data_IF_695942017300
#
_entry.id   IF_695942017300
#
_cell.length_a   1.000
_cell.length_b   1.000
_cell.length_c   1.000
_cell.angle_alpha   90.00
_cell.angle_beta   90.00
_cell.angle_gamma   90.00
#
_symmetry.space_group_name_H-M   'P 1'
#
loop_
_entity.id
_entity.type
_entity.pdbx_description
1 polymer ?
#
# COMPACT_ATOMS: atom_id res chain seq x y z
N UNK A 1 -22.97 -1.40 8.11
CA UNK A 1 -23.56 -0.06 8.54
C UNK A 1 -23.09 0.07 7.06
N UNK A 2 -23.76 1.68 6.67
CA UNK A 2 -23.46 2.37 5.88
C UNK A 2 -22.76 3.40 5.54
N UNK A 3 -21.67 3.59 5.14
CA UNK A 3 -20.50 4.83 5.79
C UNK A 3 -21.53 6.40 4.51
N UNK A 4 -21.29 7.43 5.13
CA UNK A 4 -21.41 8.32 3.92
C UNK A 4 -19.94 9.48 3.89
N UNK A 5 -19.86 9.97 2.19
CA UNK A 5 -19.08 11.04 2.31
C UNK A 5 -19.36 12.10 2.87
N UNK A 6 -17.73 12.12 3.55
CA UNK A 6 -18.09 14.01 4.64
C UNK A 6 -17.11 14.74 3.34
N UNK A 7 -16.45 14.09 2.58
CA UNK A 7 -15.55 14.86 1.73
C UNK A 7 -15.60 14.67 0.47
N UNK A 8 -15.90 15.35 -0.48
CA UNK A 8 -15.63 14.64 -1.99
C UNK A 8 -14.61 15.59 -2.98
N UNK A 9 -13.51 15.06 -3.83
CA UNK A 9 -13.12 16.07 -4.78
C UNK A 9 -12.80 15.07 -6.05
N UNK A 10 -12.57 15.58 -7.20
CA UNK A 10 -11.77 14.91 -8.13
C UNK A 10 -9.92 15.55 -7.90
N UNK A 11 -9.64 14.18 -8.02
CA UNK A 11 -8.17 14.29 -8.17
C UNK A 11 -7.24 14.48 -9.60
N UNK A 12 -8.36 14.47 -10.67
CA UNK A 12 -8.30 15.07 -12.32
C UNK A 12 -7.77 13.91 -12.79
N UNK A 13 -6.60 13.43 -12.20
CA UNK A 13 -6.42 12.06 -13.04
C UNK A 13 -6.86 10.56 -12.07
N UNK A 14 -6.70 9.40 -12.73
CA UNK A 14 -6.81 8.06 -12.16
C UNK A 14 -6.24 8.01 -10.36
N UNK A 15 -6.92 7.88 -9.56
CA UNK A 15 -6.14 7.45 -8.35
C UNK A 15 -6.17 6.26 -7.73
N UNK A 16 -4.45 5.70 -7.59
CA UNK A 16 -4.53 4.38 -7.59
C UNK A 16 -4.23 4.11 -5.83
N UNK A 17 -3.25 5.14 -5.24
CA UNK A 17 -3.18 4.74 -3.95
C UNK A 17 -3.42 6.12 -2.83
N UNK A 18 -3.39 5.68 -1.40
CA UNK A 18 -3.92 6.74 -0.67
C UNK A 18 -3.26 6.28 0.53
N UNK A 19 -2.22 7.03 1.16
CA UNK A 19 -1.54 6.96 2.59
C UNK A 19 -1.91 7.73 3.32
N UNK A 20 -1.87 7.83 4.40
CA UNK A 20 -1.91 8.48 5.81
C UNK A 20 -0.56 8.74 6.62
N UNK A 21 -0.38 10.22 6.36
CA UNK A 21 0.95 10.37 7.51
C UNK A 21 0.47 9.85 8.79
N UNK A 22 1.95 9.51 9.55
CA UNK A 22 1.92 8.13 10.58
C UNK A 22 1.59 8.67 11.83
N UNK A 23 2.60 10.13 11.67
CA UNK A 23 2.71 10.98 13.24
C UNK A 23 1.24 12.46 13.00
N UNK A 24 1.35 12.80 11.49
CA UNK A 24 0.73 14.65 11.54
C UNK A 24 -0.86 13.90 11.34
N UNK A 25 -1.59 14.52 12.05
CA UNK A 25 -3.23 14.31 12.14
C UNK A 25 -3.89 14.89 11.04
N UNK A 26 -4.43 13.81 10.55
CA UNK A 26 -5.13 14.18 9.42
C UNK A 26 -4.43 14.66 7.93
N UNK A 27 -3.61 14.31 8.16
CA UNK A 27 -2.79 13.99 6.76
C UNK A 27 -2.32 13.05 5.59
N UNK A 28 -2.61 12.82 4.51
CA UNK A 28 -1.85 11.72 4.20
C UNK A 28 -1.57 12.15 2.17
N UNK A 29 -1.36 11.55 1.57
CA UNK A 29 -1.03 11.55 0.27
C UNK A 29 -1.84 10.76 -0.65
N UNK A 30 -2.20 10.84 -2.10
CA UNK A 30 -2.79 10.68 -3.24
C UNK A 30 -1.95 10.86 -4.03
N UNK A 31 -1.94 9.34 -4.44
CA UNK A 31 -0.92 9.23 -5.76
C UNK A 31 -1.70 8.57 -6.59
N UNK A 32 -1.66 9.22 -7.81
CA UNK A 32 -2.29 9.30 -9.55
C UNK A 32 -1.48 7.99 -10.62
N UNK A 33 -2.57 7.82 -11.13
CA UNK A 33 -1.54 6.94 -12.10
C UNK A 33 -2.36 7.23 -13.45
N UNK A 34 -2.09 7.99 -14.20
CA UNK A 34 -2.77 8.04 -16.17
C UNK A 34 -1.88 7.61 -16.83
N UNK A 35 -2.72 6.70 -17.61
CA UNK A 35 -1.81 6.45 -19.31
C UNK A 35 -2.66 7.95 -20.54
N UNK A 36 -2.25 8.10 -20.96
CA UNK A 36 -2.24 9.03 -21.95
C UNK A 36 -2.10 8.36 -23.02
N UNK A 37 -2.89 8.25 -24.13
CA UNK A 37 -2.34 7.33 -25.27
C UNK A 37 -2.10 8.91 -26.34
N UNK A 38 -1.51 8.81 -27.67
CA UNK A 38 -1.11 9.51 -28.79
C UNK A 38 -2.37 9.35 -29.48
N UNK A 39 -3.16 10.26 -29.75
CA UNK A 39 -4.27 10.76 -30.22
C UNK A 39 -3.36 10.63 -31.84
N UNK A 40 -2.54 10.98 -32.64
CA UNK A 40 -1.75 10.90 -33.50
C UNK A 40 -1.37 9.50 -34.05
N UNK A 41 -1.19 8.68 -33.20
CA UNK A 41 -0.87 7.37 -33.71
C UNK A 41 -1.82 6.30 -33.16
N UNK A 42 -3.44 6.97 -33.16
CA UNK A 42 -4.28 5.69 -32.64
C UNK A 42 -4.52 5.02 -33.85
N UNK A 43 -4.18 5.01 -35.48
CA UNK A 43 -3.93 4.45 -36.51
C UNK A 43 -2.76 2.70 -36.43
N UNK A 44 -1.95 2.93 -35.67
CA UNK A 44 -1.01 1.94 -35.15
C UNK A 44 -1.62 1.09 -34.89
N UNK A 45 -0.61 -0.32 -34.85
CA UNK A 45 -1.06 -1.81 -34.64
C UNK A 45 -0.87 -1.38 -33.20
N UNK A 46 0.20 -0.18 -32.60
CA UNK A 46 0.46 -0.61 -31.34
C UNK A 46 1.02 1.07 -30.99
N UNK A 47 -0.06 1.99 -30.71
CA UNK A 47 -0.23 3.44 -30.08
C UNK A 47 1.29 3.39 -29.41
N UNK A 48 2.32 4.47 -29.58
CA UNK A 48 2.98 4.65 -28.16
C UNK A 48 1.66 5.85 -26.95
N UNK A 49 2.22 5.10 -25.69
CA UNK A 49 1.78 6.08 -24.43
C UNK A 49 2.66 6.10 -23.67
N UNK A 50 2.17 7.41 -22.74
CA UNK A 50 2.90 7.53 -21.80
C UNK A 50 2.09 7.32 -20.67
N UNK A 51 2.85 7.29 -19.09
CA UNK A 51 2.69 7.18 -18.18
C UNK A 51 2.79 8.30 -17.10
N UNK A 52 1.90 9.15 -16.59
CA UNK A 52 2.15 10.37 -15.88
C UNK A 52 1.38 10.01 -14.58
N UNK A 53 1.98 10.56 -13.47
CA UNK A 53 1.59 10.92 -12.46
C UNK A 53 1.42 11.74 -11.65
N UNK A 54 1.09 11.79 -10.48
CA UNK A 54 1.42 12.80 -9.07
C UNK A 54 1.15 12.32 -7.72
N UNK A 55 1.55 12.71 -6.73
CA UNK A 55 1.50 12.37 -5.72
C UNK A 55 1.24 13.92 -4.48
N UNK A 56 -0.07 14.17 -4.62
CA UNK A 56 -0.50 15.15 -3.88
C UNK A 56 -0.48 14.92 -2.62
N UNK A 57 -0.15 15.86 -1.34
CA UNK A 57 -0.22 15.86 -0.34
C UNK A 57 -1.60 16.86 0.49
N UNK A 58 -2.41 16.07 1.51
CA UNK A 58 -3.43 16.57 1.70
C UNK A 58 -3.42 17.08 3.46
N UNK A 59 -4.18 17.69 3.75
CA UNK A 59 -4.79 17.84 5.27
C UNK A 59 -6.56 17.92 4.89
N UNK A 60 -7.03 17.58 6.30
CA UNK A 60 -8.21 16.89 6.25
C UNK A 60 -8.73 18.28 7.69
N UNK A 61 -9.37 19.17 7.68
CA UNK A 61 -10.53 19.09 8.82
C UNK A 61 -11.62 18.55 9.17
N UNK A 62 -11.55 17.85 10.07
CA UNK A 62 -12.62 17.16 10.96
C UNK A 62 -13.88 17.87 10.54
N UNK A 63 -15.42 17.22 10.48
CA UNK A 63 -16.41 17.69 10.72
C UNK A 63 -17.15 16.50 10.18
N UNK A 64 -18.71 16.59 10.23
CA UNK A 64 -19.99 16.59 9.53
C UNK A 64 -19.70 16.65 7.95
N UNK A 65 -19.13 17.81 7.92
CA UNK A 65 -19.02 18.44 6.44
C UNK A 65 -17.35 18.79 6.58
N UNK A 66 -16.27 17.24 6.18
CA UNK A 66 -15.19 17.64 6.32
C UNK A 66 -14.69 18.76 5.14
N UNK A 67 -13.34 19.51 5.39
CA UNK A 67 -12.92 20.43 4.10
C UNK A 67 -11.58 19.62 4.03
N UNK A 68 -11.06 19.45 2.87
CA UNK A 68 -9.52 19.28 2.27
C UNK A 68 -9.12 19.89 2.06
N UNK A 69 -7.61 20.62 2.27
CA UNK A 69 -6.67 21.08 1.41
C UNK A 69 -5.58 21.00 0.99
N UNK A 70 -5.22 21.10 -0.33
CA UNK A 70 -3.74 20.30 -1.15
C UNK A 70 -2.69 20.93 -0.17
N UNK A 71 -1.79 20.56 0.55
CA UNK A 71 -0.18 21.39 0.98
C UNK A 71 0.65 21.67 -0.06
N UNK A 72 0.73 20.19 -0.81
CA UNK A 72 1.80 19.95 -1.72
C UNK A 72 1.81 18.98 -2.49
N UNK A 73 2.21 18.73 -3.94
CA UNK A 73 2.72 18.41 -4.84
C UNK A 73 3.91 17.60 -5.40
N UNK A 74 3.78 16.57 -6.06
CA UNK A 74 4.75 16.00 -6.75
C UNK A 74 4.42 15.92 -8.12
N UNK A 75 4.79 16.30 -9.02
CA UNK A 75 4.64 15.73 -10.30
C UNK A 75 5.49 14.77 -11.31
N UNK A 76 5.20 13.78 -12.07
CA UNK A 76 6.27 13.12 -12.30
C UNK A 76 5.35 11.72 -13.15
N UNK A 77 6.37 10.43 -13.09
CA UNK A 77 5.37 9.00 -13.32
C UNK A 77 3.87 8.47 -13.06
N UNK A 78 3.95 7.73 -13.53
CA UNK A 78 2.84 7.37 -12.94
C UNK A 78 3.34 6.30 -11.53
N UNK A 79 2.32 6.90 -10.61
CA UNK A 79 2.67 5.91 -9.10
C UNK A 79 1.46 4.95 -8.90
N UNK A 80 2.12 3.60 -8.69
CA UNK A 80 1.46 2.37 -8.28
C UNK A 80 1.42 2.59 -6.92
N UNK A 81 1.97 2.92 -5.90
CA UNK A 81 2.24 2.50 -4.51
C UNK A 81 3.05 3.79 -3.63
N UNK A 82 2.75 4.25 -2.76
CA UNK A 82 3.39 5.11 -1.68
C UNK A 82 2.87 5.01 -0.80
N UNK A 83 4.14 4.80 -0.03
CA UNK A 83 4.33 4.63 1.52
C UNK A 83 5.06 5.33 2.51
N UNK A 84 4.80 5.44 3.76
CA UNK A 84 5.77 6.40 4.91
C UNK A 84 6.47 5.10 5.36
N UNK A 85 8.05 5.77 5.69
CA UNK A 85 8.72 5.16 6.66
C UNK A 85 8.72 5.31 7.54
N UNK A 86 8.88 4.76 8.68
CA UNK A 86 8.46 5.33 10.21
C UNK A 86 9.96 5.28 10.94
N UNK A 87 10.86 5.30 10.20
CA UNK A 87 12.46 5.83 10.37
C UNK A 87 12.27 6.90 10.07
N UNK A 88 13.62 7.65 11.38
CA UNK A 88 13.66 8.79 11.12
C UNK A 88 12.62 9.59 11.53
N UNK A 89 11.42 9.32 11.48
CA UNK A 89 9.81 10.08 11.82
C UNK A 89 10.22 11.05 13.18
N UNK A 90 10.45 10.27 14.25
CA UNK A 90 10.79 11.23 15.41
C UNK A 90 11.83 12.64 15.05
N UNK A 91 10.56 13.67 15.41
CA UNK A 91 11.19 14.98 14.71
C UNK A 91 11.98 15.51 15.57
N UNK A 92 12.99 16.12 14.86
CA UNK A 92 14.00 17.05 15.43
C UNK A 92 14.88 17.32 14.27
N UNK A 93 15.56 16.55 13.19
CA UNK A 93 16.83 16.99 12.28
C UNK A 93 15.87 16.56 10.96
N UNK A 94 15.21 15.70 10.71
CA UNK A 94 14.84 14.83 9.95
C UNK A 94 13.23 14.77 9.32
N UNK A 95 12.70 16.29 9.66
CA UNK A 95 11.40 16.65 9.39
C UNK A 95 10.39 16.01 9.59
N UNK A 96 9.21 15.71 9.08
CA UNK A 96 8.09 15.13 9.57
C UNK A 96 8.01 13.47 9.12
N UNK A 97 9.04 12.71 8.47
CA UNK A 97 9.25 11.82 7.81
C UNK A 97 9.35 11.68 6.32
N UNK A 98 9.67 10.14 5.61
CA UNK A 98 9.83 9.86 4.26
C UNK A 98 9.22 9.14 3.82
N UNK A 99 8.72 10.02 2.13
CA UNK A 99 7.32 9.19 1.65
C UNK A 99 8.71 8.10 0.76
N UNK A 100 8.13 7.18 0.38
CA UNK A 100 8.25 6.12 -1.10
C UNK A 100 7.78 6.36 -1.66
N UNK A 101 7.80 6.18 -2.92
CA UNK A 101 7.19 6.42 -4.37
C UNK A 101 7.78 4.93 -5.18
N UNK A 102 6.25 4.29 -5.54
CA UNK A 102 7.10 3.07 -6.66
C UNK A 102 5.98 3.53 -7.98
N UNK A 103 6.99 3.86 -8.81
CA UNK A 103 6.30 4.10 -10.42
C UNK A 103 6.41 3.21 -11.35
N UNK A 104 5.77 3.47 -12.47
CA UNK A 104 5.59 2.96 -13.54
C UNK A 104 6.72 2.87 -14.81
N UNK A 105 7.94 3.43 -13.91
CA UNK A 105 9.24 3.39 -14.79
C UNK A 105 10.36 2.36 -14.43
N UNK A 106 9.91 1.59 -12.97
CA UNK A 106 10.66 0.82 -12.51
C UNK A 106 11.80 1.82 -11.55
N UNK A 107 11.18 2.59 -11.06
CA UNK A 107 11.85 3.57 -9.80
C UNK A 107 11.40 3.42 -8.79
N UNK A 108 12.16 3.65 -7.72
CA UNK A 108 11.83 3.60 -6.24
C UNK A 108 11.95 5.37 -5.56
N UNK A 109 11.54 6.03 -5.54
CA UNK A 109 11.99 7.72 -4.76
C UNK A 109 11.26 7.68 -3.91
N UNK A 110 12.46 8.54 -3.36
CA UNK A 110 12.01 8.90 -1.58
C UNK A 110 12.18 10.32 -1.69
N UNK A 111 10.96 11.19 -0.79
CA UNK A 111 10.57 12.25 -0.38
C UNK A 111 10.72 12.86 0.82
N UNK A 112 11.29 13.16 1.40
CA UNK A 112 11.39 14.10 2.89
C UNK A 112 10.04 15.06 2.86
N UNK A 113 9.53 14.82 3.80
CA UNK A 113 8.56 15.94 4.10
C UNK A 113 9.05 16.96 5.25
N UNK A 114 9.28 18.48 4.80
CA UNK A 114 9.89 19.29 5.67
C UNK A 114 8.95 19.84 6.72
N UNK A 115 9.62 20.76 7.52
CA UNK A 115 8.82 21.49 8.92
C UNK A 115 7.33 22.10 7.70
N UNK A 116 8.18 23.01 6.27
CA UNK A 116 7.06 24.26 5.59
C UNK A 116 6.28 23.04 4.81
N UNK A 117 5.97 21.83 5.19
CA UNK A 117 5.03 21.31 5.08
C UNK A 117 5.19 20.51 3.45
N UNK A 118 6.65 20.59 3.05
CA UNK A 118 6.92 20.64 0.95
C UNK A 118 7.44 19.41 1.10
N UNK A 119 7.80 18.57 0.17
CA UNK A 119 8.45 17.64 -0.04
C UNK A 119 9.87 17.59 -0.76
N UNK A 120 10.61 17.34 -0.19
CA UNK A 120 12.19 17.69 -1.28
C UNK A 120 12.13 16.32 -1.30
N UNK A 121 12.68 16.01 -3.16
CA UNK A 121 13.35 14.74 -3.13
C UNK A 121 14.93 14.21 -2.65
N UNK A 122 15.00 12.92 -2.16
CA UNK A 122 16.56 12.61 -1.60
C UNK A 122 16.94 11.64 -1.74
N UNK A 123 16.69 10.70 -2.56
CA UNK A 123 16.92 9.65 -3.12
C UNK A 123 16.08 9.03 -4.42
N UNK A 124 16.55 8.25 -4.80
CA UNK A 124 15.49 7.61 -6.14
C UNK A 124 17.02 5.93 -6.33
N UNK A 125 16.75 4.93 -6.63
CA UNK A 125 16.89 3.61 -7.01
C UNK A 125 16.24 3.52 -7.92
N UNK A 126 16.89 2.92 -9.38
CA UNK A 126 16.62 1.89 -10.50
C UNK A 126 16.13 0.49 -9.73
N UNK A 127 14.91 0.28 -9.50
CA UNK A 127 15.20 -1.24 -8.83
C UNK A 127 14.84 -2.00 -10.09
N UNK A 128 14.36 -1.76 -11.09
CA UNK A 128 13.86 -2.72 -12.37
C UNK A 128 15.08 -2.13 -13.76
N UNK A 129 15.58 -3.03 -14.17
CA UNK A 129 16.42 -2.14 -15.73
C UNK A 129 16.04 -2.50 -16.94
N UNK A 130 14.54 -3.49 -16.94
CA UNK A 130 14.49 -4.02 -17.87
C UNK A 130 12.82 -3.79 -18.36
N UNK A 131 12.67 -2.81 -17.76
CA UNK A 131 11.27 -1.79 -18.51
C UNK A 131 10.18 -2.34 -17.86
N UNK A 132 10.42 -3.09 -16.27
CA UNK A 132 9.36 -3.33 -15.25
C UNK A 132 8.89 -2.49 -14.37
N UNK A 133 7.50 -2.32 -13.92
CA UNK A 133 6.38 -1.45 -13.07
C UNK A 133 7.59 -1.90 -11.66
N UNK A 134 7.23 -0.69 -10.74
CA UNK A 134 7.47 -1.45 -9.44
C UNK A 134 5.60 -0.55 -9.03
N UNK A 135 5.47 -2.01 -9.01
CA UNK A 135 4.50 -2.32 -8.36
C UNK A 135 3.34 -2.09 -6.59
N UNK A 136 4.37 -2.01 -5.66
CA UNK A 136 4.16 -2.20 -4.58
C UNK A 136 5.43 -1.63 -3.98
N UNK A 137 5.68 -1.40 -2.69
CA UNK A 137 6.33 -1.07 -2.06
C UNK A 137 5.57 -1.44 -0.04
N UNK A 138 6.67 -1.99 0.81
CA UNK A 138 6.83 -1.98 1.72
C UNK A 138 8.22 -1.85 2.53
N UNK A 139 8.09 -0.89 3.75
CA UNK A 139 9.20 -0.58 4.75
C UNK A 139 8.74 -1.83 6.35
N UNK A 140 9.85 -2.28 7.05
CA UNK A 140 10.33 -3.16 7.26
C UNK A 140 10.32 -2.47 8.99
N UNK A 141 9.43 -1.35 9.01
CA UNK A 141 9.91 -0.33 10.12
C UNK A 141 8.30 -0.03 10.86
N UNK A 142 7.08 -0.48 10.09
CA UNK A 142 5.68 -0.46 10.57
C UNK A 142 5.47 -0.31 12.21
N UNK A 143 5.98 -1.21 12.96
CA UNK A 143 5.46 -1.15 14.40
C UNK A 143 6.93 -0.44 15.38
N UNK A 144 8.00 -0.06 14.64
CA UNK A 144 9.19 0.64 14.79
C UNK A 144 9.18 2.39 14.87
N UNK A 145 8.54 2.87 15.41
CA UNK A 145 8.83 4.06 15.58
C UNK A 145 10.05 4.41 16.06
N UNK A 146 10.53 5.65 15.07
CA UNK A 146 11.73 5.92 15.55
C UNK A 146 12.98 5.37 15.29
N UNK A 147 12.23 4.35 14.41
CA UNK A 147 13.90 3.60 14.09
C UNK A 147 15.02 4.46 13.41
N UNK A 148 16.12 3.87 13.45
CA UNK A 148 17.49 4.83 12.78
C UNK A 148 16.88 4.70 11.25
N UNK A 149 17.39 3.21 10.97
CA UNK A 149 17.03 2.51 9.40
C UNK A 149 15.76 1.78 9.79
N UNK A 150 15.79 1.75 7.86
CA UNK A 150 14.24 0.63 7.43
C UNK A 150 14.94 0.14 6.38
N UNK A 151 14.33 -1.06 6.27
CA UNK A 151 14.58 -1.98 5.20
C UNK A 151 12.94 -1.74 4.06
N UNK A 152 13.36 -1.35 2.46
CA UNK A 152 12.62 -1.77 1.81
C UNK A 152 12.44 -3.14 1.18
N UNK A 153 10.95 -3.28 0.59
CA UNK A 153 10.73 -4.55 -0.18
C UNK A 153 10.13 -3.95 -1.19
N UNK A 154 10.27 -4.12 -2.91
CA UNK A 154 9.82 -3.45 -3.59
C UNK A 154 8.88 -5.18 -4.93
N UNK A 155 7.39 -5.06 -4.97
CA UNK A 155 7.36 -5.92 -6.18
C UNK A 155 7.24 -5.18 -7.43
N UNK A 156 7.36 -6.57 -8.43
CA UNK A 156 7.62 -6.07 -9.83
C UNK A 156 6.94 -6.60 -10.64
N UNK A 157 6.75 -5.86 -12.05
CA UNK A 157 5.51 -6.42 -12.91
C UNK A 157 6.43 -7.85 -13.71
N UNK A 158 7.31 -7.49 -13.73
CA UNK A 158 8.17 -8.98 -14.46
C UNK A 158 8.49 -10.47 -13.39
N UNK A 159 7.73 -10.23 -12.39
CA UNK A 159 7.46 -11.29 -11.53
C UNK A 159 8.90 -11.22 -10.32
N UNK A 160 9.29 -10.07 -10.63
CA UNK A 160 10.53 -10.50 -9.31
C UNK A 160 10.23 -9.30 -8.16
N UNK A 161 11.11 -9.85 -7.20
CA UNK A 161 10.86 -9.22 -6.04
C UNK A 161 12.26 -8.18 -6.05
N UNK A 162 12.70 -7.09 -5.39
CA UNK A 162 13.76 -6.59 -5.03
C UNK A 162 13.44 -6.16 -3.76
N UNK A 163 14.88 -5.63 -3.03
CA UNK A 163 15.15 -5.29 -1.67
C UNK A 163 16.44 -4.04 -1.35
N UNK A 164 16.35 -2.87 -0.84
CA UNK A 164 17.21 -2.06 -0.56
C UNK A 164 17.37 -2.62 1.05
N UNK A 165 18.35 -3.05 1.37
CA UNK A 165 18.26 -3.47 3.05
C UNK A 165 18.42 -2.22 3.85
N UNK A 166 18.65 -1.51 3.81
CA UNK A 166 18.91 0.09 4.34
C UNK A 166 19.15 1.15 3.57
N UNK A 167 17.98 2.26 4.45
CA UNK A 167 18.12 3.80 3.99
C UNK A 167 19.21 4.70 4.17
N UNK A 168 20.21 4.11 5.09
CA UNK A 168 20.98 5.13 5.81
C UNK A 168 22.44 4.78 4.51
N UNK A 169 22.45 4.01 3.87
CA UNK A 169 23.58 3.72 3.51
C UNK A 169 23.75 4.31 1.96
N UNK A 170 25.10 5.13 2.21
CA UNK A 170 24.99 6.51 1.49
C UNK A 170 25.15 6.45 -0.08
N UNK A 171 24.60 5.32 -0.51
CA UNK A 171 25.11 4.78 -2.07
C UNK A 171 23.96 3.49 -2.70
N UNK A 172 23.36 3.87 -3.83
CA UNK A 172 22.58 3.11 -3.88
C UNK A 172 23.33 1.73 -4.81
N UNK A 173 23.83 1.04 -3.70
CA UNK A 173 24.15 -0.43 -3.49
C UNK A 173 23.81 -1.08 -2.72
N UNK A 174 23.43 -2.31 -2.83
CA UNK A 174 22.97 -3.82 -2.39
C UNK A 174 21.67 -3.77 -2.62
N UNK A 175 21.17 -3.73 -3.89
CA UNK A 175 19.66 -3.77 -4.32
C UNK A 175 19.79 -5.00 -5.18
N UNK A 176 19.10 -6.38 -3.69
CA UNK A 176 18.94 -7.45 -3.75
C UNK A 176 17.37 -7.73 -5.08
N UNK A 177 17.38 -8.58 -5.87
CA UNK A 177 16.55 -9.22 -6.61
C UNK A 177 16.48 -10.54 -6.93
N UNK A 178 15.55 -11.14 -6.80
CA UNK A 178 15.21 -12.53 -7.17
C UNK A 178 13.91 -11.98 -8.05
N UNK A 179 13.58 -13.88 -8.56
CA UNK A 179 12.98 -14.70 -9.67
C UNK A 179 11.77 -14.56 -8.32
N UNK A 180 10.76 -13.97 -8.09
CA UNK A 180 9.68 -14.18 -7.10
C UNK A 180 8.33 -15.33 -7.64
N UNK A 181 7.38 -14.68 -8.65
CA UNK A 181 6.76 -15.32 -9.47
C UNK A 181 6.54 -15.17 -10.86
N UNK A 182 5.97 -15.84 -11.56
CA UNK A 182 6.00 -16.25 -12.97
C UNK A 182 5.25 -15.55 -13.77
N UNK A 183 4.33 -14.79 -12.86
CA UNK A 183 4.10 -13.38 -13.59
C UNK A 183 3.67 -12.24 -12.67
N UNK A 184 3.28 -11.17 -12.84
CA UNK A 184 3.06 -9.61 -12.00
C UNK A 184 3.20 -10.41 -10.75
N UNK A 185 3.99 -9.79 -9.83
CA UNK A 185 4.33 -9.74 -8.50
C UNK A 185 3.72 -8.63 -7.69
N UNK A 186 1.94 -8.66 -7.89
CA UNK A 186 1.23 -7.34 -7.19
C UNK A 186 1.71 -6.96 -6.17
N UNK A 187 2.33 -7.84 -5.10
CA UNK A 187 2.53 -6.89 -3.83
C UNK A 187 3.62 -7.94 -2.98
N UNK A 188 3.97 -7.51 -2.29
CA UNK A 188 5.10 -8.37 -1.14
C UNK A 188 4.97 -6.93 -0.11
N UNK A 189 5.61 -7.68 1.24
CA UNK A 189 4.86 -6.88 2.53
C UNK A 189 5.68 -7.61 3.41
N UNK A 190 6.16 -7.07 4.63
CA UNK A 190 7.52 -7.48 5.39
C UNK A 190 6.41 -7.61 6.79
N UNK A 191 6.95 -9.06 7.12
CA UNK A 191 6.56 -9.05 8.81
C UNK A 191 7.54 -8.19 9.52
N UNK A 192 6.56 -7.61 10.06
CA UNK A 192 6.61 -6.25 10.92
C UNK A 192 6.99 -7.03 12.13
N UNK A 193 7.14 -7.71 12.75
CA UNK A 193 7.52 -8.03 13.56
C UNK A 193 9.39 -9.25 13.82
N UNK A 194 9.53 -9.47 12.27
CA UNK A 194 11.00 -10.03 12.23
C UNK A 194 12.19 -9.33 12.32
N UNK A 195 11.81 -8.05 12.01
CA UNK A 195 13.10 -7.05 11.69
C UNK A 195 13.96 -7.27 11.05
N UNK A 196 13.14 -6.82 9.29
CA UNK A 196 13.63 -7.33 7.92
C UNK A 196 14.45 -8.90 7.43
N UNK A 197 13.68 -9.36 8.35
CA UNK A 197 14.06 -10.77 8.18
C UNK A 197 13.28 -11.86 7.55
N UNK A 198 12.08 -11.28 7.48
CA UNK A 198 10.64 -12.19 6.78
C UNK A 198 9.98 -11.32 6.24
N UNK A 199 9.69 -11.38 4.45
CA UNK A 199 8.50 -11.05 4.15
C UNK A 199 7.91 -12.00 3.32
N UNK A 200 6.16 -11.19 3.20
CA UNK A 200 6.08 -12.66 2.10
C UNK A 200 5.39 -11.84 0.81
N UNK A 201 4.69 -12.56 -0.21
CA UNK A 201 4.54 -11.69 -1.39
C UNK A 201 3.23 -12.55 -2.27
N UNK A 202 2.60 -12.02 -3.28
CA UNK A 202 1.36 -12.42 -3.84
C UNK A 202 1.37 -11.78 -5.36
N UNK A 203 1.59 -12.50 -6.32
CA UNK A 203 1.00 -12.46 -7.71
C UNK A 203 -0.12 -13.31 -8.04
N UNK A 204 0.00 -13.03 -9.60
CA UNK A 204 -0.75 -13.31 -10.93
C UNK A 204 -0.60 -15.08 -10.99
N UNK A 205 0.12 -15.71 -10.64
CA UNK A 205 0.58 -16.67 -10.89
C UNK A 205 -0.46 -18.02 -9.54
N UNK A 206 -1.22 -16.84 -8.88
CA UNK A 206 -2.20 -17.51 -7.56
C UNK A 206 -1.60 -18.35 -6.58
N UNK A 207 -0.55 -17.84 -6.37
CA UNK A 207 0.41 -18.41 -5.25
C UNK A 207 0.96 -16.94 -4.70
N UNK A 208 0.43 -17.28 -3.38
CA UNK A 208 1.11 -16.76 -1.92
C UNK A 208 2.53 -17.21 -1.63
N UNK A 209 3.49 -15.93 -1.27
CA UNK A 209 5.06 -17.03 -1.16
C UNK A 209 5.85 -16.29 -0.13
N UNK A 210 6.84 -17.00 1.19
CA UNK A 210 7.09 -16.31 2.02
C UNK A 210 8.91 -16.50 1.65
N UNK A 211 9.45 -15.71 2.09
CA UNK A 211 11.01 -15.42 2.08
C UNK A 211 11.74 -15.48 3.30
N UNK A 212 13.13 -15.94 3.38
CA UNK A 212 13.79 -15.58 4.42
C UNK A 212 14.88 -14.67 4.15
N UNK A 213 15.13 -13.86 3.89
CA UNK A 213 16.11 -12.89 3.68
C UNK A 213 17.23 -13.21 3.89
N UNK A 214 17.73 -13.80 4.88
CA UNK A 214 18.67 -14.06 5.11
C UNK A 214 19.28 -15.56 4.75
N UNK A 215 17.89 -16.28 3.21
CA UNK A 215 18.54 -17.29 2.74
C UNK A 215 19.82 -16.27 1.63
N UNK A 216 20.48 -16.69 0.75
CA UNK A 216 21.21 -16.27 -0.45
C UNK A 216 20.06 -15.92 -1.39
N UNK A 217 20.64 -15.57 -2.24
CA UNK A 217 20.26 -15.84 -3.88
C UNK A 217 21.44 -16.79 -4.56
N UNK A 218 20.76 -17.87 -5.41
CA UNK A 218 21.32 -18.38 -5.96
C UNK A 218 20.48 -18.75 -7.68
N UNK A 219 21.80 -17.88 -8.79
CA UNK A 219 21.28 -18.08 -9.65
C UNK A 219 20.03 -16.75 -10.31
N UNK A 220 20.00 -15.84 -9.26
CA UNK A 220 18.75 -14.75 -9.60
C UNK A 220 17.75 -15.53 -8.77
N UNK A 221 17.57 -16.68 -8.20
CA UNK A 221 16.36 -17.40 -7.18
C UNK A 221 16.70 -17.54 -5.73
N UNK A 222 15.80 -16.92 -5.23
CA UNK A 222 15.65 -17.19 -3.85
C UNK A 222 14.38 -18.41 -3.22
N UNK A 223 15.19 -19.33 -2.64
CA UNK A 223 13.94 -20.43 -2.08
C UNK A 223 12.87 -20.18 -1.55
N UNK A 224 11.43 -19.39 -1.75
CA UNK A 224 10.94 -19.89 -1.01
C UNK A 224 10.57 -20.39 0.36
N UNK A 225 10.38 -20.06 1.62
CA UNK A 225 10.30 -20.85 2.45
C UNK A 225 8.48 -21.34 3.02
N UNK A 226 7.75 -21.14 1.72
CA UNK A 226 6.64 -21.47 1.47
C UNK A 226 5.79 -21.09 0.44
N UNK A 227 5.23 -21.97 -0.15
CA UNK A 227 4.43 -21.71 -0.94
C UNK A 227 3.06 -22.40 -0.83
N UNK A 228 1.46 -21.34 -0.85
CA UNK A 228 0.21 -21.62 -0.86
C UNK A 228 -0.08 -20.90 -1.99
N UNK A 229 -0.91 -22.31 -3.28
CA UNK A 229 -1.43 -21.71 -4.26
C UNK A 229 -2.97 -22.87 -3.80
N UNK A 230 -3.73 -23.11 -3.21
CA UNK A 230 -4.92 -23.70 -2.61
C UNK A 230 -5.65 -23.25 -2.29
N UNK A 231 -6.79 -22.64 -2.50
CA UNK A 231 -8.05 -21.57 -2.32
C UNK A 231 -7.35 -20.35 -2.68
N UNK A 232 -6.41 -19.80 -3.41
CA UNK A 232 -6.54 -19.07 -4.72
C UNK A 232 -7.00 -19.13 -6.09
N UNK A 233 -8.25 -18.62 -6.27
CA UNK A 233 -8.94 -18.61 -7.89
C UNK A 233 -8.63 -17.02 -8.53
N UNK A 234 -8.13 -16.31 -8.04
CA UNK A 234 -7.32 -15.10 -8.37
C UNK A 234 -6.08 -14.70 -7.91
N UNK A 235 -5.02 -13.85 -8.50
CA UNK A 235 -3.58 -13.34 -8.18
C UNK A 235 -4.19 -12.71 -6.81
N UNK A 236 -2.74 -12.98 -5.93
CA UNK A 236 -3.06 -12.04 -4.95
C UNK A 236 -2.45 -11.17 -4.58
N UNK A 237 -3.18 -9.40 -4.50
CA UNK A 237 -3.15 -8.81 -4.69
C UNK A 237 -2.48 -7.45 -3.61
N UNK A 238 -3.02 -7.94 -2.56
CA UNK A 238 -2.86 -7.45 -1.14
C UNK A 238 -2.56 -8.24 0.04
N UNK A 239 -1.62 -7.44 0.61
CA UNK A 239 -1.03 -8.81 2.09
C UNK A 239 -0.32 -7.32 3.15
N UNK A 240 -0.87 -7.62 3.83
CA UNK A 240 -0.96 -7.19 5.37
C UNK A 240 -0.16 -7.60 6.58
N UNK A 241 0.89 -7.59 7.17
CA UNK A 241 1.27 -8.05 8.29
C UNK A 241 0.62 -7.34 9.51
N UNK A 242 -0.18 -8.32 10.63
CA UNK A 242 -1.06 -7.47 11.52
C UNK A 242 0.02 -6.81 12.40
N UNK A 243 -0.29 -5.46 12.92
CA UNK A 243 0.73 -4.79 13.33
C UNK A 243 0.58 -4.65 14.73
N UNK A 244 -0.40 -5.13 15.41
CA UNK A 244 -0.57 -5.41 17.32
C UNK A 244 -0.61 -7.16 17.59
N UNK A 245 -1.19 -7.80 16.49
CA UNK A 245 -0.79 -9.67 17.03
C UNK A 245 -0.16 -10.05 16.04
N UNK A 246 0.63 -10.38 16.54
CA UNK A 246 1.80 -10.99 16.03
C UNK A 246 1.59 -12.55 15.31
N UNK A 247 1.85 -12.89 13.83
CA UNK A 247 1.89 -14.22 13.23
C UNK A 247 0.42 -13.95 12.18
N UNK A 248 -0.23 -12.94 12.85
CA UNK A 248 -1.21 -12.94 11.81
C UNK A 248 -0.79 -12.12 10.35
N UNK A 249 -1.88 -12.32 9.20
CA UNK A 249 -1.71 -11.07 7.97
C UNK A 249 -3.29 -11.49 6.84
N UNK A 250 -3.38 -9.89 6.97
CA UNK A 250 -4.88 -10.01 5.85
C UNK A 250 -4.07 -10.42 4.76
N UNK A 251 -4.60 -11.31 4.03
CA UNK A 251 -4.16 -11.44 2.34
C UNK A 251 -5.62 -11.54 1.63
N UNK A 252 -5.51 -10.54 0.47
CA UNK A 252 -6.82 -10.25 -0.19
C UNK A 252 -6.23 -11.12 -1.80
N UNK A 253 -7.32 -11.29 -2.54
CA UNK A 253 -7.01 -11.47 -3.63
C UNK A 253 -8.30 -10.95 -5.02
N UNK A 254 -7.97 -11.50 -6.10
CA UNK A 254 -8.74 -10.88 -6.94
C UNK A 254 -10.51 -11.76 -7.47
N UNK A 255 -9.90 -13.00 -6.69
CA UNK A 255 -11.09 -13.60 -6.25
C UNK A 255 -12.47 -13.32 -5.28
N UNK A 256 -12.01 -12.04 -4.86
CA UNK A 256 -13.37 -11.51 -4.08
C UNK A 256 -12.79 -12.17 -2.11
N UNK A 257 -11.94 -12.84 -2.31
CA UNK A 257 -12.12 -13.32 -0.77
C UNK A 257 -11.10 -12.93 -0.18
N UNK A 258 -10.98 -12.20 0.97
CA UNK A 258 -9.95 -12.01 1.69
C UNK A 258 -9.99 -13.17 3.43
N UNK A 259 -8.64 -13.09 3.47
CA UNK A 259 -7.95 -14.57 4.07
C UNK A 259 -7.11 -14.14 5.48
N UNK A 260 -7.37 -14.77 6.11
CA UNK A 260 -6.58 -14.42 7.27
C UNK A 260 -5.69 -15.10 8.00
N UNK A 261 -4.20 -15.24 7.32
CA UNK A 261 -3.28 -16.53 7.76
C UNK A 261 -2.56 -16.29 8.67
N UNK A 262 -2.47 -17.35 9.48
CA UNK A 262 -1.37 -17.30 10.68
C UNK A 262 0.48 -17.99 10.26
N UNK A 263 1.05 -17.14 10.47
CA UNK A 263 2.82 -17.44 9.75
C UNK A 263 3.35 -18.88 10.07
N UNK A 264 2.76 -19.12 11.48
CA UNK A 264 2.91 -20.39 12.25
C UNK A 264 2.58 -21.50 11.67
N UNK A 265 1.51 -21.93 10.63
CA UNK A 265 1.18 -22.71 9.64
C UNK A 265 0.88 -21.70 8.08
N UNK A 266 1.52 -21.04 7.21
CA UNK A 266 1.03 -20.50 5.85
C UNK A 266 0.36 -21.40 5.13
N UNK A 267 0.15 -22.55 5.27
CA UNK A 267 -0.40 -23.44 4.06
C UNK A 267 -1.97 -23.04 3.90
N UNK A 268 -2.46 -22.63 4.85
CA UNK A 268 -3.82 -22.67 5.03
C UNK A 268 -4.25 -20.98 5.32
N UNK A 269 -5.17 -20.37 5.32
CA UNK A 269 -5.91 -19.10 6.06
C UNK A 269 -6.68 -20.40 7.21
N UNK A 270 -6.27 -19.20 8.35
CA UNK A 270 -7.37 -19.58 9.25
C UNK A 270 -8.87 -19.10 9.47
N UNK A 271 -9.23 -18.27 8.65
CA UNK A 271 -10.50 -17.42 8.32
C UNK A 271 -10.74 -16.88 6.77
N UNK A 272 -11.75 -16.98 6.19
CA UNK A 272 -11.51 -16.22 5.04
C UNK A 272 -13.44 -15.66 5.19
N UNK A 273 -13.21 -14.90 3.98
CA UNK A 273 -15.11 -14.10 3.21
C UNK A 273 -14.64 -13.85 2.30
N UNK A 274 -16.03 -14.04 1.51
CA UNK A 274 -16.12 -13.01 0.50
C UNK A 274 -16.69 -11.84 0.87
N UNK A 275 -15.88 -10.94 0.08
CA UNK A 275 -15.92 -9.53 0.08
C UNK A 275 -16.87 -8.53 -1.00
N UNK A 276 -17.11 -9.05 -2.07
CA UNK A 276 -17.43 -8.59 -3.07
C UNK A 276 -16.48 -7.43 -3.63
N UNK A 277 -16.20 -8.29 -4.86
CA UNK A 277 -14.97 -7.20 -5.47
C UNK A 277 -13.70 -7.76 -5.71
N UNK A 278 -12.42 -7.77 -6.15
CA UNK A 278 -11.35 -8.12 -5.94
C UNK A 278 -10.11 -7.14 -4.69
N UNK A 279 -10.45 -8.03 -4.40
CA UNK A 279 -8.93 -6.93 -3.15
C UNK A 279 -7.61 -6.36 -3.17
N UNK A 280 -8.10 -4.66 -3.97
CA UNK A 280 -6.14 -4.52 -4.15
C UNK A 280 -5.49 -3.90 -3.05
N UNK A 281 -6.37 -3.37 -1.97
CA UNK A 281 -5.51 -2.56 -0.25
C UNK A 281 -5.79 -3.39 0.73
N UNK A 282 -5.76 -3.79 1.85
CA UNK A 282 -6.18 -4.48 2.59
C UNK A 282 -5.35 -3.49 3.95
N UNK A 283 -5.95 -2.76 4.74
CA UNK A 283 -4.94 -2.21 5.77
C UNK A 283 -5.91 -2.15 6.91
N UNK A 284 -4.66 -2.79 8.36
CA UNK A 284 -5.34 -3.33 9.71
C UNK A 284 -5.69 -1.75 10.34
N UNK A 285 -6.33 -1.58 10.69
CA UNK A 285 -7.08 -0.53 12.05
C UNK A 285 -5.38 -0.18 12.55
N UNK A 286 -4.87 1.15 12.73
CA UNK A 286 -3.88 1.34 14.11
C UNK A 286 -4.49 1.25 15.13
N UNK A 287 -5.52 1.29 15.92
CA UNK A 287 -5.70 0.65 17.19
C UNK A 287 -6.74 -0.22 17.73
N UNK A 288 -8.09 -0.71 17.17
CA UNK A 288 -8.56 -1.22 17.01
C UNK A 288 -8.07 -2.56 16.11
N UNK A 289 -7.60 -3.54 17.28
CA UNK A 289 -6.78 -4.90 16.41
C UNK A 289 -7.82 -5.61 15.80
N UNK A 290 -8.96 -5.84 16.07
CA UNK A 290 -10.28 -6.40 15.32
C UNK A 290 -10.70 -5.92 13.95
N UNK A 291 -10.25 -4.28 13.40
CA UNK A 291 -10.78 -4.16 12.12
C UNK A 291 -9.68 -3.99 11.21
N UNK A 292 -10.10 -4.61 9.75
CA UNK A 292 -9.09 -4.11 8.34
C UNK A 292 -10.42 -3.94 7.71
N UNK A 293 -9.48 -2.85 6.64
CA UNK A 293 -10.11 -1.87 5.97
C UNK A 293 -9.56 -2.26 4.66
N UNK A 294 -10.70 -2.67 3.29
CA UNK A 294 -10.46 -3.22 2.37
C UNK A 294 -11.00 -2.41 1.17
N UNK A 295 -10.39 -1.90 0.10
CA UNK A 295 -10.63 -1.12 -1.13
C UNK A 295 -10.92 -2.52 -1.94
N UNK A 296 -11.88 -2.84 -2.41
CA UNK A 296 -12.76 -4.03 -2.94
C UNK A 296 -12.81 -3.29 -4.58
N UNK A 297 -12.40 -3.81 -5.72
CA UNK A 297 -12.68 -3.17 -6.62
C UNK A 297 -14.07 -3.24 -7.65
N UNK A 298 -14.72 -2.71 -7.80
CA UNK A 298 -16.04 -2.66 -8.00
C UNK A 298 -16.81 -2.90 -7.03
N UNK A 299 -16.37 -3.28 -5.78
CA UNK A 299 -17.22 -3.52 -4.81
C UNK A 299 -17.05 -2.36 -3.48
N UNK A 300 -16.34 -1.53 -3.78
CA UNK A 300 -16.43 -0.27 -3.12
C UNK A 300 -15.14 -0.24 -1.68
N UNK A 301 -15.62 0.31 -0.46
CA UNK A 301 -14.58 0.44 0.11
C UNK A 301 -15.13 -0.44 1.76
N UNK A 302 -14.81 -1.17 2.07
CA UNK A 302 -15.62 -2.50 2.99
C UNK A 302 -14.46 -1.98 4.11
N UNK A 303 -15.10 -1.70 5.23
CA UNK A 303 -14.45 -2.41 6.97
C UNK A 303 -14.98 -4.01 7.12
N UNK A 304 -14.10 -4.79 7.58
CA UNK A 304 -14.26 -6.05 8.57
C UNK A 304 -13.47 -6.10 9.34
N UNK A 305 -14.36 -7.14 10.23
CA UNK A 305 -13.59 -7.51 11.57
C UNK A 305 -13.72 -8.84 11.46
N UNK A 306 -12.27 -9.06 12.16
CA UNK A 306 -12.25 -10.48 12.95
C UNK A 306 -11.18 -10.49 14.12
N UNK A 307 -11.51 -11.74 14.71
CA UNK A 307 -10.48 -11.93 16.34
C UNK A 307 -10.78 -13.36 16.13
N UNK A 308 -9.51 -14.51 16.36
CA UNK A 308 -9.05 -15.79 16.29
C UNK A 308 -10.12 -16.37 16.44
N UNK A 309 -11.13 -16.31 17.59
CA UNK A 309 -12.82 -16.78 17.90
C UNK A 309 -13.54 -16.59 16.94
N UNK A 310 -14.10 -15.50 16.49
CA UNK A 310 -15.22 -15.26 15.35
C UNK A 310 -14.86 -15.39 13.38
N UNK A 311 -15.58 -15.70 13.40
CA UNK A 311 -15.54 -15.37 11.61
C UNK A 311 -15.46 -14.11 11.35
N UNK A 312 -14.75 -13.45 10.16
CA UNK A 312 -14.96 -12.54 9.39
C UNK A 312 -15.91 -12.01 9.57
N UNK A 313 -16.75 -10.50 9.52
CA UNK A 313 -17.49 -10.11 9.26
C UNK A 313 -17.56 -8.46 8.77
N UNK A 314 -18.17 -8.33 7.72
CA UNK A 314 -18.78 -6.87 7.35
C UNK A 314 -19.20 -6.44 8.02
N UNK A 315 -18.73 -5.27 8.73
CA UNK A 315 -19.39 -4.00 9.48
C UNK A 315 -19.70 -2.65 8.62
N UNK A 316 -19.38 -2.28 8.06
CA UNK A 316 -19.35 -1.03 7.16
C UNK A 316 -18.91 -1.38 5.57
N UNK A 317 -19.63 -0.40 5.08
CA UNK A 317 -19.89 -0.36 3.24
C UNK A 317 -20.33 1.19 3.12
N UNK A 318 -18.54 1.07 2.10
CA UNK A 318 -18.53 2.38 1.37
C UNK A 318 -18.83 2.58 0.24
N UNK A 319 -19.98 2.77 -0.99
CA UNK A 319 -20.48 2.76 -2.36
C UNK A 319 -20.17 3.48 -2.98
N UNK A 320 -19.94 4.83 -2.57
CA UNK A 320 -20.00 5.95 -3.33
C UNK A 320 -18.94 6.46 -4.10
N UNK A 321 -18.12 5.41 -4.68
CA UNK A 321 -17.26 5.53 -5.48
C UNK A 321 -18.23 4.97 -6.96
N UNK A 322 -17.98 5.33 -7.96
CA UNK A 322 -18.48 4.83 -9.23
C UNK A 322 -17.66 3.98 -10.14
N UNK A 323 -16.54 3.82 -9.73
CA UNK A 323 -15.45 2.83 -10.13
C UNK A 323 -15.30 1.79 -9.32
N UNK A 324 -13.44 1.70 -10.04
CA UNK A 324 -12.66 0.35 -9.12
C UNK A 324 -12.08 1.46 -7.79
N UNK A 325 -12.36 1.30 -6.59
CA UNK A 325 -11.83 1.36 -5.25
C UNK A 325 -10.57 0.74 -5.13
N UNK A 326 -9.22 1.64 -5.11
CA UNK A 326 -8.00 1.26 -5.07
C UNK A 326 -7.28 1.24 -4.46
N UNK A 327 -7.23 2.79 -3.61
CA UNK A 327 -6.43 3.18 -2.57
C UNK A 327 -7.58 3.47 -1.43
N UNK A 328 -6.60 3.10 -0.39
CA UNK A 328 -7.63 3.64 0.91
C UNK A 328 -6.65 3.43 2.03
N UNK A 329 -6.49 4.02 3.74
CA UNK A 329 -6.31 3.92 4.70
C UNK A 329 -7.00 4.55 5.77
N UNK A 330 -6.46 4.37 6.98
CA UNK A 330 -6.99 4.87 8.24
C UNK A 330 -6.33 6.13 8.49
N UNK A 331 -6.58 7.10 8.84
CA UNK A 331 -6.18 8.45 9.67
C UNK A 331 -5.37 7.76 10.39
N UNK A 332 -3.98 8.22 11.19
CA UNK A 332 -3.43 7.69 11.59
C UNK A 332 -2.70 8.61 12.54
N UNK A 333 -2.74 10.04 12.03
CA UNK A 333 -1.79 10.50 13.18
C UNK A 333 -2.80 11.22 14.33
N UNK A 334 -4.04 11.14 14.07
CA UNK A 334 -4.60 11.46 15.52
C UNK A 334 -4.88 10.63 16.68
N UNK A 335 -4.60 9.47 16.47
CA UNK A 335 -4.34 8.68 17.50
C UNK A 335 -3.24 8.45 18.08
N UNK A 336 -2.59 9.75 18.46
CA UNK A 336 -1.44 9.62 19.60
C UNK A 336 -1.50 10.97 20.52
N UNK A 337 -2.43 11.86 19.81
CA UNK A 337 -3.06 12.97 20.79
C UNK A 337 -4.17 12.32 21.81
N UNK A 338 -3.75 13.39 23.12
CA UNK A 338 -4.77 12.93 24.40
C UNK A 338 -6.14 12.91 24.30
N UNK A 339 -6.81 13.41 22.71
CA UNK A 339 -7.90 13.37 22.77
C UNK A 339 -8.42 12.03 21.47
N UNK A 340 -8.52 11.07 21.56
CA UNK A 340 -9.01 10.17 20.64
C UNK A 340 -9.91 10.64 20.00
N UNK A 341 -9.96 10.94 18.43
CA UNK A 341 -11.38 10.98 18.03
C UNK A 341 -12.42 9.97 17.99
N UNK A 342 -13.64 10.53 17.92
CA UNK A 342 -14.94 9.54 18.86
C UNK A 342 -14.79 8.88 17.00
N UNK A 343 -14.61 9.02 16.14
CA UNK A 343 -14.58 8.44 14.66
C UNK A 343 -13.43 8.02 14.30
N UNK A 344 -13.03 6.84 13.57
CA UNK A 344 -12.30 6.56 12.91
C UNK A 344 -12.25 7.25 10.97
N UNK A 345 -11.80 8.54 11.00
CA UNK A 345 -11.60 9.04 9.73
C UNK A 345 -11.13 7.86 8.74
N UNK A 346 -11.19 7.68 7.18
CA UNK A 346 -10.96 7.04 6.83
C UNK A 346 -10.90 7.64 4.86
N UNK A 347 -9.77 7.90 4.54
CA UNK A 347 -9.47 8.36 3.31
C UNK A 347 -9.66 6.68 2.30
N UNK A 348 -10.32 7.37 0.94
CA UNK A 348 -10.21 6.34 0.09
C UNK A 348 -10.21 7.03 -1.18
N UNK A 349 -9.74 6.38 -2.70
CA UNK A 349 -9.76 6.79 -4.19
C UNK A 349 -10.11 5.43 -4.77
N UNK A 350 -10.65 6.00 -6.09
CA UNK A 350 -11.32 5.36 -7.06
C UNK A 350 -10.35 6.09 -8.51
N UNK A 351 -10.55 4.96 -9.22
CA UNK A 351 -9.43 4.77 -10.53
C UNK A 351 -9.65 5.96 -11.55
N UNK A 352 -10.97 5.04 -12.25
CA UNK A 352 -11.43 5.65 -13.36
C UNK A 352 -12.26 7.48 -13.24
N UNK A 353 -12.67 6.91 -12.45
CA UNK A 353 -13.72 8.22 -12.20
C UNK A 353 -12.65 9.20 -11.15
N UNK A 354 -11.98 9.44 -10.77
CA UNK A 354 -10.78 10.31 -10.62
C UNK A 354 -11.30 10.47 -8.95
N UNK A 355 -11.95 9.86 -8.42
CA UNK A 355 -12.28 10.28 -7.40
C UNK A 355 -11.77 9.83 -6.02
N UNK A 356 -11.74 11.17 -5.33
CA UNK A 356 -11.20 10.87 -3.09
C UNK A 356 -12.41 11.53 -2.64
N UNK A 357 -12.84 10.51 -2.07
CA UNK A 357 -13.54 10.76 -0.80
C UNK A 357 -12.60 10.57 1.32
N UNK A 358 -13.36 11.09 1.64
CA UNK A 358 -13.10 11.05 3.31
C UNK A 358 -14.41 10.73 3.77
N UNK A 359 -14.45 9.93 4.54
CA UNK A 359 -15.69 9.88 5.69
C UNK A 359 -15.12 8.92 6.89
N UNK A 360 -15.96 8.99 7.53
CA UNK A 360 -15.54 8.14 9.14
C UNK A 360 -16.61 6.46 9.41
N UNK A 361 -15.96 5.77 10.22
CA UNK A 361 -16.43 5.23 10.72
C UNK A 361 -16.92 5.09 12.16
N UNK A 362 -17.85 5.00 13.24
CA UNK A 362 -17.37 4.89 14.05
C UNK A 362 -18.52 3.61 15.18
#
# INVERSE_FOLDING_TARGET
MQAKSRYYESTELSADSVESHPCLPYVFAVSTYQVDQDPAQSTEASPEYSRRGRCKLHRVTPGEAAACTTLDAIEGEAILDAKWTLANSACGEHGYGMLGIADATGYLSLYQLGENLAFTKKAAWRMNDEKALCLSLDWSDRTKMGASDASVIVSQSNGTLATVPSLHRAEPHGIETWHAHDYEAWIAAWDCWSGANVAWSGGDDLALKGWDLRTPIHDGTREPTFTCKKGFDGGVTSIQSHATRQHYWAVGSYDETIRIFDARNPRRPVADAPVGGGIWRAKWHPTNENALLLGCMHGGVRIVEWSPDAPIEVVCEFDQHESIAYGCDWERGAFRGADMPGASYVYSCSFYDAALHVWAWA
#
